data_IF_310978486169
#
_entry.id   IF_310978486169
#
_cell.length_a   1.000
_cell.length_b   1.000
_cell.length_c   1.000
_cell.angle_alpha   90.00
_cell.angle_beta   90.00
_cell.angle_gamma   90.00
#
_symmetry.space_group_name_H-M   'P 1'
#
loop_
_entity.id
_entity.type
_entity.pdbx_description
1 polymer ?
#
# COMPACT_ATOMS: atom_id res chain seq x y z
N UNK A 1 -4.17 3.14 -3.09
CA UNK A 1 -4.78 2.34 -3.85
C UNK A 1 -6.21 3.13 -3.27
N UNK A 2 -7.40 3.46 -4.20
CA UNK A 2 -8.64 3.74 -4.24
C UNK A 2 -9.44 3.01 -4.57
N UNK A 3 -9.42 2.16 -5.56
CA UNK A 3 -10.38 1.31 -6.17
C UNK A 3 -10.22 0.02 -5.75
N UNK A 4 -11.27 -0.69 -6.14
CA UNK A 4 -10.72 -2.08 -5.38
C UNK A 4 -11.72 -3.21 -6.22
N UNK A 5 -11.36 -4.19 -7.04
CA UNK A 5 -12.16 -4.96 -7.94
C UNK A 5 -11.15 -6.22 -7.73
N UNK A 6 -11.19 -7.42 -7.39
CA UNK A 6 -10.39 -8.70 -7.10
C UNK A 6 -9.64 -9.03 -8.14
N UNK A 7 -9.60 -8.92 -9.45
CA UNK A 7 -8.46 -8.98 -10.29
C UNK A 7 -7.45 -7.88 -10.70
N UNK A 8 -8.44 -6.70 -10.40
CA UNK A 8 -7.09 -4.94 -10.40
C UNK A 8 -6.42 -5.55 -9.51
N UNK A 9 -6.80 -5.77 -7.88
CA UNK A 9 -6.03 -5.97 -6.77
C UNK A 9 -4.80 -6.97 -7.24
N UNK A 10 -5.08 -7.62 -7.57
CA UNK A 10 -3.80 -8.69 -7.91
C UNK A 10 -3.33 -8.57 -8.91
N UNK A 11 -3.74 -8.14 -10.08
CA UNK A 11 -2.65 -7.05 -11.25
C UNK A 11 -1.74 -6.32 -10.70
N UNK A 12 -2.28 -5.01 -9.60
CA UNK A 12 -1.49 -4.20 -9.52
C UNK A 12 -0.46 -4.44 -7.82
N UNK A 13 -0.77 -5.65 -7.05
CA UNK A 13 0.22 -6.22 -6.22
C UNK A 13 1.34 -6.69 -6.87
N UNK A 14 1.03 -8.15 -8.08
CA UNK A 14 2.11 -8.58 -8.90
C UNK A 14 2.77 -7.64 -9.53
N UNK A 15 2.39 -6.35 -9.85
CA UNK A 15 3.37 -5.28 -10.41
C UNK A 15 4.51 -4.45 -9.41
N UNK A 16 3.34 -4.39 -8.11
CA UNK A 16 4.47 -3.95 -6.94
C UNK A 16 5.56 -5.44 -6.81
N UNK A 17 5.17 -6.20 -6.32
CA UNK A 17 6.29 -7.02 -6.73
C UNK A 17 7.38 -7.47 -7.26
N UNK A 18 7.06 -7.44 -8.42
CA UNK A 18 7.87 -6.98 -10.02
C UNK A 18 9.03 -5.91 -9.56
N UNK A 19 8.38 -4.67 -9.28
CA UNK A 19 9.14 -3.50 -9.27
C UNK A 19 10.27 -3.83 -7.77
N UNK A 20 9.96 -4.89 -7.43
CA UNK A 20 10.81 -4.82 -6.03
C UNK A 20 11.64 -3.64 -5.56
N UNK A 21 10.45 -2.72 -5.27
CA UNK A 21 11.04 -1.31 -4.87
C UNK A 21 11.02 -0.92 -3.52
N UNK A 22 12.21 -1.48 -2.73
CA UNK A 22 12.01 -0.78 -0.94
C UNK A 22 11.48 0.58 -0.64
N UNK A 23 11.52 1.85 -1.10
CA UNK A 23 11.33 3.00 -0.87
C UNK A 23 10.13 3.34 -1.27
N UNK A 24 9.31 2.40 -1.94
CA UNK A 24 7.52 2.36 -2.38
C UNK A 24 6.99 2.37 -1.19
N UNK A 25 6.64 3.96 -0.85
CA UNK A 25 4.81 3.66 -0.21
C UNK A 25 3.45 3.36 -0.83
N UNK A 26 3.06 2.62 -0.33
CA UNK A 26 2.14 2.27 -0.89
C UNK A 26 0.84 2.22 0.12
N UNK A 27 0.21 3.50 -0.16
CA UNK A 27 -1.08 3.79 0.50
C UNK A 27 -2.60 3.59 -0.20
N UNK A 28 -3.50 2.87 1.24
CA UNK A 28 -4.42 2.03 0.48
C UNK A 28 -5.67 2.77 1.26
N UNK A 29 -6.70 2.80 0.85
CA UNK A 29 -7.50 3.22 1.68
C UNK A 29 -8.44 1.72 2.40
N UNK A 30 -8.60 2.31 3.69
CA UNK A 30 -9.81 1.46 4.75
C UNK A 30 -10.75 1.05 4.26
N UNK A 31 -11.53 1.99 3.07
CA UNK A 31 -13.18 1.67 2.46
C UNK A 31 -12.88 0.26 1.40
N UNK A 32 -11.21 -0.28 1.06
CA UNK A 32 -11.63 -0.85 0.26
C UNK A 32 -11.51 -2.46 0.94
N UNK A 33 -11.81 -3.48 0.34
CA UNK A 33 -12.12 -4.60 1.01
C UNK A 33 -10.63 -5.69 0.79
N UNK A 34 -9.74 -5.05 1.22
CA UNK A 34 -8.19 -5.58 1.09
C UNK A 34 -7.60 -5.12 3.09
N UNK A 35 -6.39 -6.35 3.13
CA UNK A 35 -6.21 -6.21 4.47
C UNK A 35 -4.86 -6.35 4.41
N UNK A 36 -4.00 -6.03 5.43
CA UNK A 36 -2.59 -5.97 5.53
C UNK A 36 -2.24 -7.14 5.13
N UNK A 37 -2.37 -8.40 5.20
CA UNK A 37 -2.10 -9.83 4.54
C UNK A 37 -1.82 -9.80 3.09
N UNK A 38 -2.95 -8.91 2.32
CA UNK A 38 -2.40 -8.83 0.59
C UNK A 38 -1.35 -8.24 0.30
N UNK A 39 -0.56 -7.53 0.95
CA UNK A 39 0.12 -7.12 0.81
C UNK A 39 1.36 -7.34 1.46
N UNK A 40 1.47 -8.77 2.34
CA UNK A 40 2.70 -8.87 2.87
C UNK A 40 3.90 -9.70 1.99
N UNK A 41 3.85 -9.65 1.02
CA UNK A 41 4.67 -10.17 -0.09
C UNK A 41 5.41 -9.10 -0.96
N UNK A 42 4.76 -7.45 -0.15
CA UNK A 42 5.37 -5.77 -0.91
C UNK A 42 6.25 -5.78 -0.25
N UNK A 43 7.56 -5.43 -0.66
CA UNK A 43 9.07 -5.11 -0.04
C UNK A 43 9.02 -3.83 0.46
N UNK A 44 8.08 -2.64 0.50
CA UNK A 44 8.34 -1.26 0.61
C UNK A 44 7.09 -1.24 1.59
N UNK A 45 6.83 -0.35 2.57
CA UNK A 45 5.97 0.11 3.75
C UNK A 45 4.43 0.19 2.59
N UNK A 46 3.70 -0.51 3.66
CA UNK A 46 2.62 0.08 3.51
C UNK A 46 1.55 0.83 4.06
N UNK A 47 0.64 1.22 3.81
CA UNK A 47 -0.12 2.50 5.12
C UNK A 47 -1.77 2.82 4.60
N UNK A 48 -2.20 2.27 5.83
CA UNK A 48 -3.86 1.96 5.31
C UNK A 48 -4.48 3.40 5.79
N UNK A 49 -5.73 4.23 5.30
CA UNK A 49 -5.85 5.45 5.46
C UNK A 49 -7.03 5.67 5.36
N UNK A 50 -7.98 6.43 6.31
CA UNK A 50 -9.31 6.56 6.00
C UNK A 50 -9.56 8.46 5.64
N UNK A 51 -10.22 8.28 4.59
CA UNK A 51 -10.95 9.60 3.87
C UNK A 51 -9.44 10.08 3.30
N UNK A 52 -8.77 10.98 4.25
CA UNK A 52 -7.47 11.89 3.71
C UNK A 52 -6.17 10.70 4.68
N UNK A 53 -5.29 10.91 3.42
CA UNK A 53 -4.09 10.63 3.81
C UNK A 53 -3.16 12.11 4.51
N UNK A 54 -3.13 11.41 5.74
CA UNK A 54 -2.75 12.50 6.67
C UNK A 54 -0.47 12.40 6.83
N UNK A 55 -0.36 13.45 6.70
CA UNK A 55 1.24 13.72 6.60
C UNK A 55 1.82 12.67 7.45
N UNK A 56 1.50 12.99 8.68
CA UNK A 56 2.37 12.85 9.79
C UNK A 56 2.68 10.82 9.95
N UNK A 57 1.88 9.84 9.43
CA UNK A 57 2.22 8.66 9.40
C UNK A 57 3.11 8.10 8.04
N UNK A 58 3.13 9.10 6.57
CA UNK A 58 4.35 8.95 5.78
C UNK A 58 5.49 9.42 6.59
N UNK A 59 5.44 10.66 7.22
CA UNK A 59 6.78 11.12 7.32
C UNK A 59 7.53 10.28 8.48
N UNK A 60 7.02 9.48 9.51
CA UNK A 60 7.43 9.13 10.10
C UNK A 60 7.91 7.58 9.50
N UNK A 61 7.69 7.44 8.02
CA UNK A 61 8.09 5.98 7.35
C UNK A 61 9.30 6.86 6.91
N UNK A 62 9.12 7.63 6.28
CA UNK A 62 10.27 8.34 5.10
C UNK A 62 11.65 8.46 6.12
N UNK A 63 10.84 9.16 7.69
CA UNK A 63 12.43 9.15 8.45
C UNK A 63 12.81 8.01 9.24
N UNK A 64 11.86 6.99 9.27
CA UNK A 64 12.51 5.99 9.69
C UNK A 64 13.38 4.61 8.70
N UNK A 65 13.21 5.27 7.68
CA UNK A 65 13.86 4.40 6.23
C UNK A 65 15.23 4.62 5.83
#
# INVERSE_FOLDING_TARGET
>A
MGFWHPDYLRRKLDKLRRAAMPNLIVAVSARLNAGMQDFRDIPGPVIFFKGKLEPQPVLNILEGL
#
